data_IF_330043313184
#
_entry.id   IF_330043313184
#
_cell.length_a   1.000
_cell.length_b   1.000
_cell.length_c   1.000
_cell.angle_alpha   90.00
_cell.angle_beta   90.00
_cell.angle_gamma   90.00
#
_symmetry.space_group_name_H-M   'P 1'
#
loop_
_entity.id
_entity.type
_entity.pdbx_description
1 polymer ?
#
# COMPACT_ATOMS: atom_id res chain seq x y z
N UNK A 1 -9.18 0.89 -0.98
CA UNK A 1 -9.22 1.76 0.30
C UNK A 1 -7.73 1.68 0.74
N UNK A 2 -6.96 0.20 0.54
CA UNK A 2 -5.54 0.36 0.65
C UNK A 2 -4.52 1.50 -0.16
N UNK A 3 -5.09 1.65 -1.33
CA UNK A 3 -3.89 2.29 -2.14
C UNK A 3 -4.02 4.53 -1.63
N UNK A 4 -4.66 4.27 -1.10
CA UNK A 4 -5.27 5.87 -0.48
C UNK A 4 -4.43 5.76 1.07
N UNK A 5 -4.73 4.81 1.59
CA UNK A 5 -3.91 4.56 3.40
C UNK A 5 -2.41 4.51 2.59
N UNK A 6 -1.78 3.86 1.70
CA UNK A 6 -0.47 3.69 1.53
C UNK A 6 -0.25 5.54 0.65
N UNK A 7 -0.95 6.39 -0.32
CA UNK A 7 -0.53 7.09 -0.84
C UNK A 7 -0.44 8.58 0.52
N UNK A 8 -1.41 8.32 1.45
CA UNK A 8 -1.39 9.42 3.03
C UNK A 8 -0.09 9.35 3.36
N UNK A 9 0.40 7.74 3.87
CA UNK A 9 1.15 7.12 4.49
C UNK A 9 2.38 7.69 3.76
N UNK A 10 2.82 7.30 2.35
CA UNK A 10 4.21 7.89 2.23
C UNK A 10 4.31 9.40 2.27
N UNK A 11 2.80 10.31 2.17
CA UNK A 11 3.06 11.86 2.43
C UNK A 11 3.78 12.29 3.45
N UNK A 12 3.27 11.37 4.74
CA UNK A 12 3.58 11.74 6.15
C UNK A 12 4.37 11.16 6.96
N UNK A 13 5.16 10.37 6.41
CA UNK A 13 6.12 9.19 7.01
C UNK A 13 6.78 9.28 5.51
N UNK A 14 8.71 8.09 6.24
CA UNK A 14 9.52 7.84 5.43
C UNK A 14 8.63 6.65 5.28
N UNK A 15 9.24 5.85 3.79
CA UNK A 15 8.88 4.26 3.71
C UNK A 15 8.87 3.78 4.36
N UNK A 16 10.20 3.53 5.20
CA UNK A 16 10.25 2.69 6.34
C UNK A 16 9.47 2.83 7.34
N UNK A 17 8.92 3.81 7.99
CA UNK A 17 8.20 4.23 9.04
C UNK A 17 7.14 3.29 8.76
N UNK A 18 6.35 4.10 7.17
CA UNK A 18 5.53 3.11 6.86
C UNK A 18 5.04 1.91 6.72
N UNK A 19 6.12 1.14 6.43
CA UNK A 19 6.55 -0.06 5.66
C UNK A 19 6.54 -0.88 7.24
N UNK A 20 6.79 -0.38 8.27
CA UNK A 20 6.25 -1.13 9.83
C UNK A 20 5.33 -1.15 9.89
N UNK A 21 4.00 -0.22 9.42
CA UNK A 21 2.75 -0.34 9.94
C UNK A 21 2.18 -1.43 8.84
N UNK A 22 2.28 -1.56 7.61
CA UNK A 22 1.70 -2.74 6.71
C UNK A 22 1.01 -3.61 7.61
N UNK A 23 1.92 -4.35 8.62
CA UNK A 23 1.20 -5.98 9.03
C UNK A 23 0.15 -5.30 9.98
N UNK A 24 0.38 -4.41 10.91
CA UNK A 24 -1.66 -3.68 11.41
C UNK A 24 -2.65 -3.43 10.83
N UNK A 25 -1.93 -2.61 9.39
CA UNK A 25 -3.11 -2.22 7.95
C UNK A 25 -3.55 -3.79 7.96
N UNK A 26 -3.02 -4.77 7.55
CA UNK A 26 -3.10 -6.31 7.13
C UNK A 26 -4.11 -7.07 8.63
N UNK A 27 -3.93 -6.69 9.61
CA UNK A 27 -4.84 -7.21 10.71
C UNK A 27 -5.88 -6.71 10.88
N UNK A 28 -6.10 -5.05 10.63
CA UNK A 28 -7.43 -4.49 10.67
C UNK A 28 -8.32 -4.89 9.41
N UNK A 29 -7.83 -5.34 8.36
CA UNK A 29 -8.91 -6.25 7.51
C UNK A 29 -9.02 -7.13 8.05
N UNK A 30 -8.10 -8.06 8.29
CA UNK A 30 -9.18 -9.48 9.02
C UNK A 30 -9.95 -9.33 10.15
N UNK A 31 -9.75 -8.36 10.88
CA UNK A 31 -10.39 -7.83 12.16
C UNK A 31 -11.90 -7.23 11.51
N UNK A 32 -12.25 -6.69 10.53
CA UNK A 32 -13.10 -6.23 10.35
C UNK A 32 -13.66 -7.31 9.24
N UNK A 33 -13.05 -8.16 8.38
CA UNK A 33 -13.70 -9.10 8.03
C UNK A 33 -14.27 -10.49 8.65
N UNK A 34 -13.40 -10.74 9.95
CA UNK A 34 -14.52 -11.13 10.59
C UNK A 34 -15.74 -10.32 11.87
N UNK A 35 -15.64 -9.37 12.18
CA UNK A 35 -17.22 -8.82 12.27
C UNK A 35 -17.79 -8.53 10.99
N UNK A 36 -17.61 -8.68 9.82
CA UNK A 36 -18.82 -8.71 8.95
C UNK A 36 -19.17 -10.39 8.84
N UNK A 37 -18.30 -11.11 9.12
CA UNK A 37 -18.88 -12.33 9.11
C UNK A 37 -19.58 -13.21 10.40
N UNK A 38 -19.53 -12.33 11.22
CA UNK A 38 -20.26 -12.38 12.72
C UNK A 38 -21.88 -11.51 12.30
N UNK A 39 -21.45 -10.70 11.75
CA UNK A 39 -23.05 -10.08 10.93
C UNK A 39 -23.80 -10.96 10.22
N UNK A 40 -23.27 -12.36 9.51
CA UNK A 40 -23.48 -12.89 8.64
C UNK A 40 -23.42 -13.02 7.01
N UNK A 41 -21.95 -12.19 7.02
CA UNK A 41 -21.24 -12.27 5.44
C UNK A 41 -20.65 -13.75 5.15
N UNK A 42 -20.92 -13.93 4.13
CA UNK A 42 -20.39 -15.38 3.87
C UNK A 42 -19.38 -15.34 2.61
N UNK A 43 -18.92 -14.48 1.79
CA UNK A 43 -18.73 -14.09 1.15
C UNK A 43 -17.92 -12.52 0.46
N UNK A 44 -16.62 -12.26 0.43
CA UNK A 44 -15.29 -11.42 0.73
C UNK A 44 -14.90 -11.29 -0.67
N UNK A 45 -14.47 -10.36 -1.49
CA UNK A 45 -13.24 -10.17 -1.87
C UNK A 45 -12.91 -9.40 -1.71
N UNK A 46 -11.25 -9.77 -1.41
CA UNK A 46 -10.13 -8.91 -0.52
C UNK A 46 -9.60 -8.45 -2.14
N UNK A 47 -9.21 -7.13 -2.33
CA UNK A 47 -8.29 -6.59 -3.08
C UNK A 47 -7.13 -6.25 -2.60
N UNK A 48 -5.70 -6.83 -3.51
CA UNK A 48 -4.54 -6.40 -3.23
C UNK A 48 -4.52 -5.05 -3.22
N UNK A 49 -3.68 -4.34 -3.15
CA UNK A 49 -3.06 -3.10 -3.38
C UNK A 49 -2.40 -3.45 -5.02
N UNK A 50 -2.29 -2.65 -5.37
CA UNK A 50 -1.87 -2.38 -6.84
C UNK A 50 -0.45 -1.97 -6.46
N UNK A 51 0.45 -1.99 -7.64
CA UNK A 51 1.54 -1.36 -7.53
C UNK A 51 1.40 0.11 -7.23
N UNK A 52 2.12 0.46 -6.50
CA UNK A 52 1.53 1.95 -6.42
C UNK A 52 2.86 3.32 -6.57
N UNK A 53 4.25 2.58 -6.99
CA UNK A 53 5.22 3.29 -7.83
C UNK A 53 4.75 3.93 -8.95
N UNK A 54 3.85 3.78 -9.67
CA UNK A 54 3.42 4.15 -11.17
C UNK A 54 2.61 4.96 -10.95
N UNK A 55 2.36 5.74 -9.78
CA UNK A 55 1.45 6.57 -9.66
C UNK A 55 1.99 7.72 -9.45
N UNK A 56 2.08 8.85 -10.88
CA UNK A 56 2.08 9.91 -11.37
C UNK A 56 3.06 10.74 -10.16
N UNK A 57 1.64 11.17 -9.14
CA UNK A 57 2.11 11.51 -7.77
C UNK A 57 3.17 10.69 -6.97
N UNK A 58 2.95 10.02 -7.01
CA UNK A 58 4.19 9.15 -6.22
C UNK A 58 5.49 9.56 -6.47
N UNK A 59 5.55 9.36 -8.07
CA UNK A 59 6.83 9.59 -8.55
C UNK A 59 7.01 11.13 -8.19
N UNK A 60 6.25 12.30 -8.13
CA UNK A 60 6.34 13.68 -8.02
C UNK A 60 6.65 13.83 -7.06
N UNK A 61 6.10 13.54 -5.59
CA UNK A 61 6.65 13.83 -4.82
C UNK A 61 7.92 12.90 -4.12
N UNK A 62 7.73 12.07 -4.46
CA UNK A 62 9.25 10.64 -3.80
C UNK A 62 10.34 11.47 -3.97
N UNK A 63 10.39 12.30 -4.65
CA UNK A 63 11.96 12.81 -5.37
C UNK A 63 12.79 11.72 -5.30
N UNK A 64 12.63 10.44 -6.56
CA UNK A 64 13.49 9.14 -6.54
C UNK A 64 14.88 9.91 -7.34
N UNK A 65 15.49 9.19 -6.99
CA UNK A 65 17.14 9.29 -7.85
C UNK A 65 16.66 8.20 -8.93
N UNK A 66 17.50 8.51 -10.40
CA UNK A 66 17.42 7.40 -11.64
C UNK A 66 17.59 5.89 -10.77
N UNK A 67 18.33 6.10 -10.08
CA UNK A 67 18.64 4.22 -9.76
C UNK A 67 17.06 3.58 -9.14
N UNK A 68 16.60 4.59 -8.28
CA UNK A 68 15.26 4.19 -7.86
C UNK A 68 13.58 4.15 -8.76
N UNK A 69 14.39 4.26 -9.98
CA UNK A 69 13.04 4.19 -11.17
C UNK A 69 13.83 2.69 -11.63
N UNK A 70 12.73 1.61 -12.28
CA UNK A 70 13.29 0.88 -13.15
C UNK A 70 12.84 1.07 -14.31
N UNK A 71 13.22 0.32 -15.32
CA UNK A 71 13.30 0.60 -16.79
C UNK A 71 11.68 0.73 -17.55
N UNK A 72 10.41 0.71 -16.60
CA UNK A 72 8.91 1.00 -16.74
C UNK A 72 8.47 2.34 -16.03
N UNK A 73 9.24 3.00 -15.97
CA UNK A 73 9.46 4.36 -14.59
C UNK A 73 8.64 4.29 -13.84
N UNK A 74 8.91 3.11 -12.54
CA UNK A 74 7.74 2.94 -11.21
C UNK A 74 9.10 2.95 -10.59
N UNK A 75 8.49 3.62 -9.54
CA UNK A 75 9.23 3.77 -8.27
C UNK A 75 9.51 2.55 -7.34
N UNK A 76 10.51 1.64 -7.70
CA UNK A 76 11.31 0.83 -7.23
C UNK A 76 11.01 0.55 -5.32
N UNK A 77 11.23 1.62 -4.83
CA UNK A 77 11.10 1.57 -3.77
C UNK A 77 9.67 1.43 -2.82
N UNK A 78 8.66 1.94 -3.07
CA UNK A 78 7.42 2.31 -3.30
C UNK A 78 6.93 0.85 -3.58
N UNK A 79 7.23 0.31 -4.44
CA UNK A 79 6.17 -1.24 -4.94
C UNK A 79 6.89 -2.30 -4.41
N UNK A 80 7.97 -2.02 -3.62
CA UNK A 80 8.67 -3.20 -2.55
C UNK A 80 7.65 -3.56 -1.82
N UNK A 81 7.21 -2.49 -0.71
CA UNK A 81 6.02 -2.85 0.46
C UNK A 81 4.32 -2.85 -0.25
N UNK A 82 4.42 -2.79 -1.40
CA UNK A 82 2.55 -3.65 -1.76
C UNK A 82 2.75 -5.32 -1.85
N UNK A 83 3.58 -6.20 -1.73
CA UNK A 83 4.60 -7.25 -1.62
C UNK A 83 3.47 -8.51 -1.06
N UNK A 84 2.78 -7.79 0.16
CA UNK A 84 1.91 -8.53 1.37
C UNK A 84 0.51 -8.80 0.66
#
# INVERSE_FOLDING_TARGET
>A
MSQNDYGIGFYDTTIEEFNATVPDLAKLISKHGQGLYDLGGRSFWIHNAAPIGCLSYILLHAKLKLHQIDGADYGIPYNDIVQY
#
